data_IF_995661251456
#
_entry.id   IF_995661251456
#
_cell.length_a   1.000
_cell.length_b   1.000
_cell.length_c   1.000
_cell.angle_alpha   90.00
_cell.angle_beta   90.00
_cell.angle_gamma   90.00
#
_symmetry.space_group_name_H-M   'P 1'
#
loop_
_entity.id
_entity.type
_entity.pdbx_description
1 polymer ?
#
# COMPACT_ATOMS: atom_id res chain seq x y z
N UNK A 1 -19.03 35.76 22.86
CA UNK A 1 -17.69 35.64 22.45
C UNK A 1 -16.89 34.09 22.83
N UNK A 2 -17.17 33.37 24.04
CA UNK A 2 -16.87 32.49 24.39
C UNK A 2 -17.22 31.09 23.52
N UNK A 3 -18.50 31.16 23.00
CA UNK A 3 -19.27 29.92 22.60
C UNK A 3 -18.35 30.05 21.01
N UNK A 4 -18.04 31.07 20.47
CA UNK A 4 -17.95 31.00 18.97
C UNK A 4 -16.38 30.47 18.95
N UNK A 5 -15.86 30.60 20.15
CA UNK A 5 -14.35 30.04 20.08
C UNK A 5 -14.34 28.91 20.24
N UNK A 6 -15.12 27.85 20.75
CA UNK A 6 -15.36 26.51 21.13
C UNK A 6 -15.70 26.02 19.95
N UNK A 7 -16.74 26.61 19.51
CA UNK A 7 -17.38 25.99 18.10
C UNK A 7 -16.65 25.76 16.92
N UNK A 8 -15.16 26.65 17.01
CA UNK A 8 -14.10 26.89 15.90
C UNK A 8 -13.20 25.75 16.37
N UNK A 9 -12.90 25.71 17.40
CA UNK A 9 -11.65 24.25 17.57
C UNK A 9 -12.65 23.20 17.85
N UNK A 10 -13.39 22.95 18.02
CA UNK A 10 -14.49 21.43 17.65
C UNK A 10 -14.65 21.11 15.78
N UNK A 11 -14.39 21.91 15.19
CA UNK A 11 -14.58 22.06 13.78
C UNK A 11 -13.09 21.55 13.59
N UNK A 12 -11.78 22.68 13.90
CA UNK A 12 -10.31 22.03 13.35
C UNK A 12 -9.99 21.00 13.92
N UNK A 13 -10.76 20.13 15.06
CA UNK A 13 -10.31 18.98 15.91
C UNK A 13 -10.93 17.74 14.93
N UNK A 14 -12.11 18.51 14.12
CA UNK A 14 -13.05 17.11 13.13
C UNK A 14 -12.34 17.11 11.89
N UNK A 15 -11.61 18.53 11.37
CA UNK A 15 -11.43 18.36 10.05
C UNK A 15 -9.88 17.55 10.32
N UNK A 16 -8.49 17.79 11.33
CA UNK A 16 -7.62 17.09 11.33
C UNK A 16 -7.86 15.55 11.79
N UNK A 17 -8.85 15.19 11.95
CA UNK A 17 -8.97 13.56 11.76
C UNK A 17 -9.77 12.60 10.61
N UNK A 18 -10.19 13.63 9.51
CA UNK A 18 -11.12 13.46 8.50
C UNK A 18 -9.69 13.93 7.44
N UNK A 19 -8.56 14.17 7.59
CA UNK A 19 -7.73 13.93 6.21
C UNK A 19 -6.32 12.83 6.64
N UNK A 20 -6.81 11.68 6.09
CA UNK A 20 -5.70 10.98 6.32
C UNK A 20 -4.43 11.36 6.36
N UNK A 21 -3.41 10.82 6.88
CA UNK A 21 -1.92 11.17 5.79
C UNK A 21 -1.41 10.17 4.49
N UNK A 22 -2.28 10.66 3.58
CA UNK A 22 -2.63 9.25 2.65
C UNK A 22 -2.10 9.66 1.56
N UNK A 23 -2.29 11.18 1.36
CA UNK A 23 -1.68 11.57 -0.68
C UNK A 23 -0.22 11.47 -0.80
N UNK A 24 0.97 11.58 0.04
CA UNK A 24 1.94 10.66 -0.57
C UNK A 24 2.11 9.27 -0.10
N UNK A 25 1.80 8.53 1.18
CA UNK A 25 1.62 7.41 0.99
C UNK A 25 0.80 6.57 -0.03
N UNK A 26 -0.37 6.83 -0.84
CA UNK A 26 -0.91 6.56 -2.14
C UNK A 26 -0.19 6.35 -3.37
N UNK A 27 0.92 7.41 -3.59
CA UNK A 27 1.94 7.16 -4.82
C UNK A 27 2.76 6.35 -4.62
N UNK A 28 3.88 5.91 -3.22
CA UNK A 28 4.28 5.14 -3.03
C UNK A 28 4.08 3.88 -2.49
N UNK A 29 2.91 3.62 -2.25
CA UNK A 29 2.25 2.39 -1.66
C UNK A 29 1.35 1.81 -2.84
N UNK A 30 1.12 2.45 -4.23
CA UNK A 30 0.64 2.09 -5.18
C UNK A 30 1.69 1.71 -5.98
N UNK A 31 3.22 2.05 -5.83
CA UNK A 31 4.20 1.27 -6.71
C UNK A 31 4.64 0.16 -6.48
N UNK A 32 4.76 0.19 -4.90
CA UNK A 32 4.59 -1.14 -4.42
C UNK A 32 3.48 -2.70 -4.31
N UNK A 33 2.57 -2.04 -4.50
CA UNK A 33 1.59 -2.55 -4.89
C UNK A 33 1.42 -3.33 -5.82
N UNK A 34 1.49 -2.30 -7.06
CA UNK A 34 1.82 -2.72 -8.57
C UNK A 34 3.10 -4.00 -8.76
N UNK A 35 4.35 -3.56 -8.15
CA UNK A 35 4.97 -4.66 -7.82
C UNK A 35 4.92 -5.80 -7.66
N UNK A 36 4.07 -6.00 -6.52
CA UNK A 36 3.49 -7.16 -5.51
C UNK A 36 2.83 -8.04 -6.59
N UNK A 37 1.83 -7.41 -6.99
CA UNK A 37 0.61 -7.86 -8.37
C UNK A 37 1.69 -8.42 -9.40
N UNK A 38 2.40 -7.54 -10.01
CA UNK A 38 3.25 -8.17 -11.15
C UNK A 38 3.97 -9.31 -11.02
N UNK A 39 4.65 -9.33 -9.73
CA UNK A 39 5.11 -10.67 -8.64
C UNK A 39 4.58 -11.82 -8.76
N UNK A 40 3.15 -11.70 -8.13
CA UNK A 40 2.10 -12.63 -7.88
C UNK A 40 1.70 -13.37 -8.30
N UNK A 41 1.36 -12.43 -10.24
CA UNK A 41 0.86 -12.86 -10.86
C UNK A 41 0.99 -13.47 -12.50
N UNK A 42 2.68 -13.91 -11.63
CA UNK A 42 3.15 -14.87 -12.42
C UNK A 42 3.05 -15.99 -12.67
N UNK A 43 2.87 -16.77 -13.74
CA UNK A 43 2.64 -18.58 -13.43
C UNK A 43 2.58 -18.87 -11.91
N UNK A 44 1.85 -19.89 -11.82
CA UNK A 44 0.99 -20.70 -10.30
C UNK A 44 2.86 -21.46 -9.94
N UNK A 45 3.99 -21.72 -10.42
CA UNK A 45 4.94 -22.52 -9.75
C UNK A 45 6.14 -22.15 -9.00
N UNK A 46 5.44 -20.79 -8.66
CA UNK A 46 6.15 -19.79 -7.77
C UNK A 46 5.71 -19.87 -5.97
N UNK A 47 6.28 -20.77 -5.21
CA UNK A 47 6.01 -20.18 -4.06
C UNK A 47 6.16 -19.30 -3.46
N UNK A 48 5.30 -18.48 -2.06
CA UNK A 48 5.05 -17.24 -1.52
C UNK A 48 6.16 -16.81 -1.35
N UNK A 49 7.39 -17.59 -0.89
CA UNK A 49 8.69 -16.92 -0.63
C UNK A 49 9.73 -16.65 -2.19
N UNK A 50 9.20 -17.36 -3.02
CA UNK A 50 10.19 -16.89 -4.59
C UNK A 50 9.29 -15.11 -4.89
N UNK A 51 8.31 -15.46 -4.29
CA UNK A 51 7.11 -13.59 -5.13
C UNK A 51 7.99 -13.04 -3.74
N UNK A 52 8.18 -13.10 -2.98
CA UNK A 52 8.21 -12.13 -1.64
C UNK A 52 9.94 -11.19 -1.80
N UNK A 53 10.59 -12.67 -1.85
CA UNK A 53 11.92 -12.14 -2.62
C UNK A 53 11.99 -11.80 -4.00
N UNK A 54 11.39 -11.75 -5.00
CA UNK A 54 11.56 -11.04 -6.23
C UNK A 54 10.75 -9.40 -5.95
N UNK A 55 9.49 -9.64 -5.42
CA UNK A 55 8.91 -8.21 -4.97
C UNK A 55 10.18 -7.55 -4.26
N UNK A 56 11.07 -7.75 -3.25
CA UNK A 56 11.84 -7.04 -2.38
C UNK A 56 12.87 -6.55 -3.39
N UNK A 57 13.02 -7.45 -4.44
CA UNK A 57 14.27 -7.27 -5.18
C UNK A 57 13.90 -5.95 -6.20
N UNK A 58 12.36 -5.68 -6.77
CA UNK A 58 12.26 -5.00 -7.62
C UNK A 58 12.38 -3.82 -6.94
N UNK A 59 11.34 -3.88 -5.80
CA UNK A 59 11.27 -2.35 -4.53
C UNK A 59 12.57 -1.66 -4.02
N UNK A 60 13.76 -2.64 -3.94
CA UNK A 60 14.67 -1.94 -3.60
C UNK A 60 15.49 -1.01 -4.69
N UNK A 61 15.07 -1.23 -5.93
CA UNK A 61 15.89 -0.72 -7.05
C UNK A 61 15.22 0.71 -7.32
N UNK A 62 13.46 1.00 -6.50
CA UNK A 62 12.47 2.42 -6.86
C UNK A 62 13.17 2.83 -5.39
N UNK A 63 13.56 2.16 -4.59
CA UNK A 63 13.58 2.65 -3.39
C UNK A 63 14.63 2.14 -2.75
N UNK A 64 15.93 2.83 -3.35
CA UNK A 64 17.32 2.19 -3.11
C UNK A 64 18.06 2.78 -1.57
N UNK A 65 18.53 2.10 -0.59
CA UNK A 65 19.39 2.58 0.52
C UNK A 65 18.49 1.30 1.77
N UNK A 66 19.53 1.77 2.80
CA UNK A 66 19.00 0.86 4.14
C UNK A 66 16.93 1.19 4.23
N UNK A 67 16.89 1.83 4.22
CA UNK A 67 15.18 2.61 4.84
C UNK A 67 14.59 1.77 3.71
N UNK A 68 14.73 1.86 2.35
CA UNK A 68 14.12 0.94 1.84
C UNK A 68 13.63 -0.13 1.18
N UNK A 69 15.04 -0.68 1.53
CA UNK A 69 14.94 -2.00 1.98
C UNK A 69 13.96 -2.07 3.13
N UNK A 70 13.88 -1.91 4.02
CA UNK A 70 13.16 -2.05 5.29
C UNK A 70 11.42 -1.57 5.08
N UNK A 71 11.35 -1.07 4.29
CA UNK A 71 9.91 -0.46 3.93
C UNK A 71 9.46 -1.65 2.60
N UNK A 72 10.05 -1.74 2.06
CA UNK A 72 9.66 -2.85 1.37
C UNK A 72 9.97 -4.75 1.63
N UNK A 73 10.76 -4.98 2.43
CA UNK A 73 10.50 -5.90 3.71
C UNK A 73 9.36 -6.42 4.55
N UNK A 74 8.98 -4.59 5.27
CA UNK A 74 7.61 -4.45 5.91
C UNK A 74 6.44 -4.27 5.16
N UNK A 75 6.32 -3.99 3.92
CA UNK A 75 4.97 -3.62 2.93
C UNK A 75 5.21 -5.37 2.73
N UNK A 76 5.93 -6.10 2.57
CA UNK A 76 6.02 -7.52 1.96
C UNK A 76 5.08 -7.83 3.20
N UNK A 77 5.74 -8.47 4.08
CA UNK A 77 4.93 -8.92 5.32
C UNK A 77 3.94 -8.61 5.34
N UNK A 78 3.04 -7.66 5.17
CA UNK A 78 1.47 -7.16 5.85
C UNK A 78 1.04 -6.90 4.27
N UNK A 79 1.49 -6.78 3.14
CA UNK A 79 0.09 -6.41 2.23
C UNK A 79 0.25 -7.59 1.29
N UNK A 80 1.72 -7.98 0.82
CA UNK A 80 1.76 -9.24 -0.24
C UNK A 80 0.43 -10.82 0.05
N UNK A 81 0.60 -11.30 0.77
CA UNK A 81 -0.65 -12.25 1.25
C UNK A 81 -1.75 -12.00 0.54
N UNK A 82 -2.55 -10.35 1.44
CA UNK A 82 -3.52 -10.24 0.88
C UNK A 82 -3.62 -9.64 -0.43
N UNK A 83 -2.71 -9.72 -1.44
CA UNK A 83 -2.68 -9.34 -2.79
C UNK A 83 -2.68 -10.35 -3.39
N UNK A 84 -1.69 -11.80 -3.16
CA UNK A 84 -2.28 -12.57 -3.65
C UNK A 84 -3.32 -13.43 -3.28
N UNK A 85 -4.21 -13.62 -2.18
CA UNK A 85 -5.30 -13.74 -1.70
C UNK A 85 -6.52 -13.18 -2.74
N UNK A 86 -6.34 -12.07 -2.96
CA UNK A 86 -7.34 -10.93 -3.89
C UNK A 86 -7.15 -11.87 -5.57
N UNK A 87 -5.88 -11.86 -6.29
CA UNK A 87 -5.46 -12.79 -7.31
C UNK A 87 -5.83 -14.14 -7.15
N UNK A 88 -5.76 -15.13 -6.20
CA UNK A 88 -6.18 -16.26 -6.45
C UNK A 88 -7.97 -16.38 -6.46
N UNK A 89 -8.85 -15.26 -5.67
CA UNK A 89 -10.05 -15.33 -6.07
C UNK A 89 -10.67 -14.80 -7.12
N UNK A 90 -9.81 -14.50 -7.63
CA UNK A 90 -10.00 -13.97 -9.22
C UNK A 90 -10.38 -12.59 -9.59
N UNK A 91 -9.97 -12.01 -8.90
CA UNK A 91 -9.90 -10.16 -8.39
C UNK A 91 -8.91 -9.99 -9.64
N UNK A 92 -9.25 -9.28 -10.87
CA UNK A 92 -8.02 -8.87 -11.92
C UNK A 92 -6.79 -7.79 -11.77
N UNK A 93 -5.66 -8.55 -11.87
CA UNK A 93 -4.32 -7.70 -11.27
C UNK A 93 -4.59 -6.25 -11.53
N UNK A 94 -5.33 -5.72 -12.44
CA UNK A 94 -5.43 -4.55 -12.48
C UNK A 94 -5.80 -3.72 -11.26
N UNK A 95 -7.03 -4.59 -10.92
CA UNK A 95 -7.68 -4.12 -9.82
C UNK A 95 -7.57 -4.25 -8.56
N UNK A 96 -6.48 -5.22 -8.07
CA UNK A 96 -6.17 -5.41 -7.01
C UNK A 96 -5.94 -4.31 -5.96
N UNK A 97 -4.58 -3.17 -6.52
CA UNK A 97 -4.28 -2.01 -6.21
C UNK A 97 -5.30 -0.99 -5.42
N UNK A 98 -6.50 -0.75 -6.26
CA UNK A 98 -7.41 0.15 -6.10
C UNK A 98 -8.72 -0.84 -4.80
N UNK A 99 -8.70 -1.90 -4.85
CA UNK A 99 -9.38 -2.69 -4.01
C UNK A 99 -8.96 -2.94 -2.74
N UNK A 100 -7.73 -2.66 -2.47
CA UNK A 100 -7.15 -2.78 -1.39
C UNK A 100 -6.61 -1.20 -0.44
N UNK A 101 -6.92 -0.32 -1.66
CA UNK A 101 -7.04 1.13 -1.52
C UNK A 101 -5.49 1.65 -1.00
N UNK A 102 -4.64 0.96 -1.68
CA UNK A 102 -2.99 1.22 -2.15
C UNK A 102 -3.01 1.99 -3.16
N UNK A 103 -4.05 2.04 -3.96
CA UNK A 103 -4.12 3.38 -5.20
C UNK A 103 -5.10 3.88 -5.16
N UNK A 104 -5.09 5.42 -5.55
CA UNK A 104 -6.24 6.13 -5.89
C UNK A 104 -7.48 5.68 -7.03
N UNK A 105 -8.58 5.29 -6.93
CA UNK A 105 -9.08 5.25 -7.46
C UNK A 105 -9.29 6.24 -9.23
#
# INVERSE_FOLDING_TARGET
MRSLLVLLAVVVAAYAVVVPPAKYASTAECIMCEIAVKEADQPADKDLKAIENDFIKECEKIIPGKLGKMECQKYANKELGGIIKELESGTAPSDVCHKIHSCPK
#
